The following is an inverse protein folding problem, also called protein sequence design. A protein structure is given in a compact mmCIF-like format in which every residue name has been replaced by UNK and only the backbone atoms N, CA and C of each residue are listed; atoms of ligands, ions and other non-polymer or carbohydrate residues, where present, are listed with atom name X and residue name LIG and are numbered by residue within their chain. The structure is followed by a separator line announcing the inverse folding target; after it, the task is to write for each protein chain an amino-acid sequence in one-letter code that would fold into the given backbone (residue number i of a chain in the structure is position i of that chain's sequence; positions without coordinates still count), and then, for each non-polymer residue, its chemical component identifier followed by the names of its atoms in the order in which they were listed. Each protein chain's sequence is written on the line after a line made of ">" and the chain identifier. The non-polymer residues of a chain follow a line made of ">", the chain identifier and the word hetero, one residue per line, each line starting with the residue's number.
data_IF_045726957572
#
_entry.id   IF_045726957572
#
_cell.length_a   1.000
_cell.length_b   1.000
_cell.length_c   1.000
_cell.angle_alpha   90.00
_cell.angle_beta   90.00
_cell.angle_gamma   90.00
#
_symmetry.space_group_name_H-M   'P 1'
#
loop_
_entity.id
_entity.type
_entity.pdbx_description
1 polymer ?
#
# COMPACT_ATOMS: atom_id res chain seq x y z
N UNK A 1 5.44 9.53 28.30
CA UNK A 1 5.58 10.06 26.40
C UNK A 1 5.35 8.54 25.46
N UNK A 2 4.16 8.08 24.56
CA UNK A 2 5.12 7.10 23.49
C UNK A 2 5.06 7.64 22.39
N UNK A 3 6.66 7.26 22.29
CA UNK A 3 7.25 8.10 21.18
C UNK A 3 6.36 6.67 19.99
N UNK A 4 6.65 7.57 18.86
CA UNK A 4 5.97 6.42 17.59
C UNK A 4 6.72 5.49 17.46
N UNK A 5 6.09 4.24 16.70
CA UNK A 5 6.77 3.50 16.39
C UNK A 5 7.94 3.51 15.35
N UNK A 6 8.92 2.85 15.06
CA UNK A 6 9.84 3.48 14.04
C UNK A 6 9.54 2.99 12.37
N UNK A 7 8.12 2.00 12.46
CA UNK A 7 7.65 1.39 11.31
C UNK A 7 6.30 1.04 11.66
N UNK A 8 5.08 0.79 11.04
CA UNK A 8 3.88 -0.01 10.89
C UNK A 8 4.02 -0.64 9.72
N UNK A 9 3.38 -1.65 9.73
CA UNK A 9 3.17 -3.26 9.02
C UNK A 9 1.52 -3.43 9.04
N UNK A 10 1.09 -2.61 7.91
CA UNK A 10 -0.73 -3.05 7.46
C UNK A 10 -0.93 -4.02 6.47
N UNK A 11 -1.55 -4.95 6.49
CA UNK A 11 -2.04 -6.11 6.33
C UNK A 11 -3.47 -5.76 5.56
N UNK A 12 -3.84 -5.33 4.29
CA UNK A 12 -5.09 -5.88 3.55
C UNK A 12 -6.01 -4.44 4.78
N UNK A 13 -5.63 -3.85 5.40
CA UNK A 13 -6.86 -3.03 6.60
C UNK A 13 -8.07 -2.10 5.55
N UNK A 14 -7.72 -1.95 4.44
CA UNK A 14 -8.74 -1.33 3.21
C UNK A 14 -9.72 -2.02 2.41
N UNK A 15 -9.56 -3.79 2.99
CA UNK A 15 -10.12 -4.63 2.35
C UNK A 15 -12.05 -4.75 2.38
N UNK A 16 -12.08 -4.09 3.79
CA UNK A 16 -13.64 -3.73 4.11
C UNK A 16 -14.16 -2.35 3.80
N UNK A 17 -13.56 -1.43 3.31
CA UNK A 17 -13.98 -0.20 3.04
C UNK A 17 -14.34 0.05 1.95
N UNK A 18 -15.26 1.16 1.78
CA UNK A 18 -15.33 1.75 0.54
C UNK A 18 -14.95 2.63 -0.21
N UNK A 19 -14.73 2.92 -1.27
CA UNK A 19 -14.01 4.00 -2.10
C UNK A 19 -13.38 5.16 -1.76
N UNK A 20 -14.35 5.75 -0.96
CA UNK A 20 -14.08 6.94 0.02
C UNK A 20 -13.54 7.01 1.18
N UNK A 21 -13.86 5.98 2.32
CA UNK A 21 -12.93 5.28 3.19
C UNK A 21 -11.28 5.08 3.13
N UNK A 22 -11.41 4.39 1.85
CA UNK A 22 -9.77 4.27 1.26
C UNK A 22 -9.40 5.08 0.70
N UNK A 23 -9.63 6.01 -0.12
CA UNK A 23 -9.04 7.36 -0.04
C UNK A 23 -8.44 8.45 1.28
N UNK A 24 -9.50 7.88 2.15
CA UNK A 24 -9.41 8.53 3.08
C UNK A 24 -8.32 8.40 4.29
N UNK A 25 -8.31 6.95 4.80
CA UNK A 25 -6.86 6.55 5.10
C UNK A 25 -5.84 6.33 4.45
N UNK A 26 -5.99 6.58 3.01
CA UNK A 26 -4.38 6.54 2.54
C UNK A 26 -3.84 7.96 2.41
N UNK A 27 -5.12 9.14 2.71
CA UNK A 27 -4.56 10.54 3.03
C UNK A 27 -4.23 10.38 4.24
N UNK A 28 -4.28 9.58 5.12
CA UNK A 28 -3.99 9.98 6.77
C UNK A 28 -3.07 9.01 6.70
N UNK A 29 -2.45 8.04 6.70
CA UNK A 29 -1.74 7.56 6.14
C UNK A 29 0.05 8.65 5.81
N UNK A 30 -0.21 8.71 4.95
CA UNK A 30 0.32 10.19 4.42
C UNK A 30 1.10 11.21 4.97
N UNK A 31 -0.24 11.39 5.44
CA UNK A 31 0.20 12.60 6.77
C UNK A 31 0.84 12.51 7.99
N UNK A 32 0.04 11.12 8.94
CA UNK A 32 1.16 10.96 9.52
C UNK A 32 2.47 10.19 9.62
N UNK A 33 3.03 9.34 8.17
CA UNK A 33 4.11 9.32 7.79
C UNK A 33 5.28 10.57 7.50
N UNK A 34 4.50 11.74 7.30
CA UNK A 34 5.27 13.25 7.07
C UNK A 34 5.70 13.52 8.43
N UNK A 35 5.02 13.21 9.32
CA UNK A 35 4.43 14.44 10.36
C UNK A 35 5.65 13.69 11.44
N UNK A 36 5.26 12.32 11.77
CA UNK A 36 5.97 10.91 12.70
C UNK A 36 7.13 11.09 11.78
N UNK A 37 7.50 11.04 10.77
CA UNK A 37 8.91 10.40 10.25
C UNK A 37 8.84 8.86 10.17
N UNK A 38 7.61 8.19 10.29
CA UNK A 38 7.95 6.94 10.61
C UNK A 38 7.31 5.72 9.22
N UNK A 39 7.98 4.80 9.27
CA UNK A 39 7.80 4.03 7.74
C UNK A 39 6.53 3.22 8.06
N UNK A 40 6.00 3.77 6.94
CA UNK A 40 4.43 2.73 6.54
C UNK A 40 4.51 1.38 5.82
N UNK A 41 4.80 0.57 5.67
CA UNK A 41 4.38 -1.24 4.73
C UNK A 41 3.01 -1.18 4.85
N UNK A 42 2.24 -1.59 3.83
CA UNK A 42 0.78 -1.64 3.77
C UNK A 42 0.97 -2.40 1.94
N UNK A 43 0.13 -3.62 2.47
CA UNK A 43 0.15 -4.86 1.45
C UNK A 43 -1.71 -4.61 1.43
N UNK A 44 -1.96 -4.61 -0.16
CA UNK A 44 -3.29 -4.10 -0.30
C UNK A 44 -3.76 -4.56 -1.87
N UNK A 45 -5.30 -4.64 -2.09
CA UNK A 45 -5.32 -5.06 -3.94
C UNK A 45 -6.41 -3.47 -4.07
N UNK A 46 -6.56 -2.48 -3.63
CA UNK A 46 -7.00 -1.45 -4.26
C UNK A 46 -6.12 -0.72 -4.60
N UNK A 47 -6.62 0.63 -5.71
CA UNK A 47 -5.60 1.64 -6.22
C UNK A 47 -5.59 2.61 -5.19
N UNK A 48 -6.32 2.90 -4.30
CA UNK A 48 -6.09 4.57 -3.58
C UNK A 48 -5.16 4.69 -2.41
N UNK A 49 -4.77 3.82 -2.29
CA UNK A 49 -3.23 3.42 -1.17
C UNK A 49 -2.34 3.26 -2.55
N UNK A 50 -2.32 2.91 -3.31
CA UNK A 50 -0.75 2.99 -4.43
C UNK A 50 -0.72 4.23 -4.84
N UNK A 51 -1.53 5.36 -5.09
CA UNK A 51 -1.64 6.73 -5.68
C UNK A 51 -0.71 7.52 -4.37
N UNK A 52 -0.84 7.10 -3.43
CA UNK A 52 -0.48 8.23 -2.08
C UNK A 52 0.97 7.35 -1.93
N UNK A 53 1.55 6.02 -2.19
CA UNK A 53 2.52 5.22 -1.57
C UNK A 53 3.94 6.32 -2.62
N UNK A 54 4.99 6.16 -1.53
CA UNK A 54 6.13 7.02 -2.16
C UNK A 54 6.97 5.73 -3.23
N UNK A 55 6.88 4.20 -2.67
CA UNK A 55 7.44 2.94 -3.02
C UNK A 55 6.48 2.19 -3.50
N UNK A 56 6.37 1.25 -4.48
CA UNK A 56 5.62 0.17 -4.91
C UNK A 56 6.46 -1.25 -5.26
N UNK A 57 5.90 -2.24 -4.23
CA UNK A 57 6.30 -3.37 -4.46
C UNK A 57 5.50 -4.33 -4.92
N UNK A 58 6.16 -5.17 -6.47
CA UNK A 58 4.94 -5.93 -6.90
C UNK A 58 5.28 -7.25 -5.86
N UNK A 59 4.78 -8.37 -5.97
CA UNK A 59 5.34 -9.81 -5.62
C UNK A 59 4.38 -10.75 -6.73
N UNK A 60 4.97 -11.36 -7.26
CA UNK A 60 5.08 -12.38 -8.37
C UNK A 60 5.02 -13.76 -8.30
N UNK A 61 4.21 -14.92 -8.37
CA UNK A 61 4.33 -15.89 -8.13
C UNK A 61 4.43 -16.99 -9.67
N UNK A 62 6.16 -17.43 -9.74
CA UNK A 62 6.14 -18.32 -10.68
C UNK A 62 6.88 -19.50 -10.84
N UNK A 63 6.73 -20.56 -11.08
CA UNK A 63 7.66 -21.67 -11.06
C UNK A 63 7.63 -22.37 -9.86
N UNK A 64 6.63 -22.24 -8.71
CA UNK A 64 6.18 -22.48 -7.57
C UNK A 64 7.22 -22.16 -6.51
N UNK A 65 7.79 -20.33 -7.06
CA UNK A 65 8.50 -19.61 -6.04
C UNK A 65 7.60 -18.09 -6.20
N UNK A 66 8.21 -17.48 -5.14
CA UNK A 66 7.37 -16.24 -4.98
C UNK A 66 8.46 -15.13 -5.39
N UNK A 67 8.26 -14.25 -6.04
CA UNK A 67 9.96 -13.08 -6.01
C UNK A 67 8.82 -11.57 -6.31
N UNK A 68 10.01 -10.75 -5.63
CA UNK A 68 9.50 -9.04 -5.05
C UNK A 68 9.86 -8.59 -5.85
N UNK A 69 9.73 -7.48 -6.75
CA UNK A 69 10.44 -6.62 -7.44
C UNK A 69 9.63 -4.82 -7.33
N UNK A 70 11.13 -3.83 -7.25
CA UNK A 70 10.22 -2.70 -6.98
C UNK A 70 9.41 -2.04 -9.01
N UNK A 71 8.49 -1.68 -8.71
CA UNK A 71 7.42 -1.49 -9.66
C UNK A 71 7.10 -0.20 -9.72
N UNK A 72 6.81 0.59 -10.96
CA UNK A 72 6.67 1.87 -11.22
C UNK A 72 4.61 2.26 -10.62
N UNK A 73 4.19 3.35 -10.07
CA UNK A 73 2.98 3.28 -9.70
C UNK A 73 2.57 2.91 -10.64
N UNK A 74 2.29 2.81 -12.19
CA UNK A 74 1.74 2.89 -13.04
C UNK A 74 1.52 1.10 -13.65
N UNK A 75 2.51 0.73 -13.36
CA UNK A 75 2.68 -0.95 -13.30
C UNK A 75 1.81 -1.37 -12.12
N UNK A 76 1.81 -0.80 -11.05
CA UNK A 76 0.83 -1.66 -9.74
C UNK A 76 -0.66 -1.34 -10.01
N UNK A 77 -0.70 -0.07 -10.27
CA UNK A 77 -2.28 0.57 -10.62
C UNK A 77 -2.89 -0.62 -11.94
N UNK A 78 -1.83 -1.00 -13.02
CA UNK A 78 -2.53 -1.52 -13.72
C UNK A 78 -2.24 -3.14 -13.31
N UNK A 79 -1.57 -3.58 -12.16
CA UNK A 79 -1.93 -5.06 -11.54
C UNK A 79 -3.15 -4.99 -10.96
N UNK A 80 -3.02 -4.20 -9.86
CA UNK A 80 -4.51 -4.11 -9.56
C UNK A 80 -5.83 -4.00 -9.97
N UNK A 81 -5.96 -3.21 -11.88
CA UNK A 81 -6.83 -3.23 -12.22
C UNK A 81 -7.08 -4.65 -13.30
N UNK A 82 -6.24 -5.28 -13.73
CA UNK A 82 -6.03 -6.69 -14.24
C UNK A 82 -6.73 -7.29 -12.77
N UNK A 83 -6.54 -7.63 -11.94
CA UNK A 83 -7.17 -8.81 -10.48
C UNK A 83 -8.34 -7.98 -10.64
N UNK A 84 -9.10 -7.34 -10.93
CA UNK A 84 -10.77 -7.24 -10.82
C UNK A 84 -11.77 -7.44 -12.27
N UNK A 85 -10.78 -8.26 -13.06
CA UNK A 85 -11.71 -8.70 -14.31
C UNK A 85 -10.93 -10.06 -14.17
#
# INVERSE_FOLDING_TARGET
>A
ACDPAPFYLFDEIDANLDAQYRTAVAQMLKSISEETKGQFICTTFRPEMLLVAEKCYGVSFRNKASSIDVVSRDEALKFVEEQKT
#
